data_IF_994830346626
#
_entry.id   IF_994830346626
#
_cell.length_a   1.000
_cell.length_b   1.000
_cell.length_c   1.000
_cell.angle_alpha   90.00
_cell.angle_beta   90.00
_cell.angle_gamma   90.00
#
_symmetry.space_group_name_H-M   'P 1'
#
loop_
_entity.id
_entity.type
_entity.pdbx_description
1 polymer ?
#
# COMPACT_ATOMS: atom_id res chain seq x y z
N UNK A 1 -0.02 -14.60 -2.04
CA UNK A 1 0.51 -15.80 -1.93
C UNK A 1 0.74 -16.10 -0.60
N UNK A 2 1.04 -17.21 -0.10
CA UNK A 2 0.87 -18.28 1.14
C UNK A 2 2.01 -17.40 1.80
N UNK A 3 3.59 -17.27 1.34
CA UNK A 3 4.39 -16.33 1.55
C UNK A 3 4.51 -14.67 2.56
N UNK A 4 3.52 -14.19 1.77
CA UNK A 4 3.28 -13.05 2.22
C UNK A 4 1.99 -12.83 3.00
N UNK A 5 1.35 -13.82 2.92
CA UNK A 5 -0.27 -13.75 4.21
C UNK A 5 0.62 -12.80 5.43
N UNK A 6 -1.10 -12.50 5.77
CA UNK A 6 -0.55 -11.84 7.80
C UNK A 6 -0.06 -12.73 8.06
N UNK A 7 0.88 -12.76 9.36
CA UNK A 7 1.00 -13.54 10.07
C UNK A 7 -0.41 -14.03 11.21
N UNK A 8 -0.75 -14.88 11.41
CA UNK A 8 -1.74 -16.09 12.29
C UNK A 8 -1.96 -15.02 13.72
N UNK A 9 -0.97 -14.62 14.21
CA UNK A 9 -1.07 -13.71 15.46
C UNK A 9 -2.01 -12.73 15.34
N UNK A 10 -1.08 -12.07 13.85
CA UNK A 10 -2.23 -10.58 13.68
C UNK A 10 -3.51 -10.92 12.59
N UNK A 11 -3.61 -12.09 12.45
CA UNK A 11 -5.00 -12.56 11.74
C UNK A 11 -6.15 -12.38 13.23
N UNK A 12 -5.33 -13.44 14.40
CA UNK A 12 -6.65 -14.09 15.19
C UNK A 12 -6.38 -12.87 16.39
N UNK A 13 -5.75 -12.49 16.97
CA UNK A 13 -4.96 -11.53 17.87
C UNK A 13 -5.51 -10.36 17.75
N UNK A 14 -5.41 -9.73 17.09
CA UNK A 14 -5.90 -8.34 16.43
C UNK A 14 -6.96 -8.17 15.77
N UNK A 15 -7.12 -8.49 14.53
CA UNK A 15 -7.96 -7.96 13.44
C UNK A 15 -9.32 -9.33 14.04
N UNK A 16 -9.41 -10.45 14.11
CA UNK A 16 -10.50 -10.79 14.87
C UNK A 16 -11.05 -10.38 15.96
N UNK A 17 -10.26 -10.45 17.31
CA UNK A 17 -10.72 -9.86 18.56
C UNK A 17 -10.74 -8.33 18.63
N UNK A 18 -10.65 -7.06 17.24
CA UNK A 18 -11.15 -6.12 17.48
C UNK A 18 -12.47 -6.34 16.91
N UNK A 19 -12.92 -7.41 16.11
CA UNK A 19 -14.68 -7.33 16.13
C UNK A 19 -14.65 -6.93 14.42
N UNK A 20 -13.40 -6.26 13.38
CA UNK A 20 -13.28 -6.02 11.94
C UNK A 20 -13.72 -6.73 11.17
N UNK A 21 -14.32 -6.74 10.04
CA UNK A 21 -14.12 -7.67 8.77
C UNK A 21 -13.02 -7.40 8.21
N UNK A 22 -12.48 -8.26 7.68
CA UNK A 22 -11.27 -8.21 7.17
C UNK A 22 -11.38 -9.38 5.95
N UNK A 23 -10.64 -9.58 4.77
CA UNK A 23 -10.96 -10.32 3.67
C UNK A 23 -8.49 -10.31 3.09
N UNK A 24 -8.52 -11.90 3.16
CA UNK A 24 -7.14 -11.76 2.36
C UNK A 24 -7.59 -12.71 1.07
N UNK A 25 -7.09 -11.63 -0.31
CA UNK A 25 -7.47 -12.09 -1.43
C UNK A 25 -6.29 -12.84 -2.37
N UNK A 26 -6.29 -13.50 -3.01
CA UNK A 26 -4.72 -13.74 -3.97
C UNK A 26 -4.60 -12.86 -5.17
N UNK A 27 -5.78 -12.19 -5.60
CA UNK A 27 -5.73 -11.84 -6.52
C UNK A 27 -6.47 -10.27 -6.75
N UNK A 28 -5.56 -9.25 -7.26
CA UNK A 28 -5.50 -7.68 -6.67
C UNK A 28 -7.38 -7.62 -7.59
N UNK A 29 -7.27 -8.18 -8.94
CA UNK A 29 -8.47 -7.96 -9.18
C UNK A 29 -9.80 -8.22 -8.88
N UNK A 30 -9.48 -9.04 -7.75
CA UNK A 30 -10.93 -9.30 -6.95
C UNK A 30 -11.29 -8.50 -5.82
N UNK A 31 -10.15 -7.66 -5.16
CA UNK A 31 -10.11 -6.79 -4.16
C UNK A 31 -10.92 -5.42 -5.14
N UNK A 32 -9.92 -4.73 -6.21
CA UNK A 32 -10.42 -3.51 -7.43
C UNK A 32 -11.58 -2.79 -7.37
N UNK A 33 -12.58 -3.80 -7.62
CA UNK A 33 -13.85 -3.24 -7.58
C UNK A 33 -14.39 -2.71 -6.23
N UNK A 34 -14.12 -3.33 -5.32
CA UNK A 34 -14.85 -3.23 -3.82
C UNK A 34 -14.12 -2.24 -2.90
N UNK A 35 -12.74 -1.69 -3.77
CA UNK A 35 -11.52 -0.81 -2.61
C UNK A 35 -12.48 0.58 -2.88
N UNK A 36 -12.00 1.61 -1.50
CA UNK A 36 -12.17 2.98 -1.46
C UNK A 36 -10.52 3.63 -1.83
N UNK A 37 -9.95 2.59 -0.48
CA UNK A 37 -8.30 2.96 -0.97
C UNK A 37 -7.77 1.67 -1.62
N UNK A 38 -6.49 1.76 -2.14
CA UNK A 38 -5.50 0.49 -2.73
C UNK A 38 -4.25 1.39 -2.10
N UNK A 39 -3.98 0.88 -1.09
CA UNK A 39 -2.45 1.42 -0.54
C UNK A 39 -1.53 0.22 -1.12
N UNK A 40 -0.65 0.31 -2.40
CA UNK A 40 0.13 -0.38 -2.71
C UNK A 40 2.03 -0.47 -1.95
N UNK A 41 2.32 -1.56 -2.16
CA UNK A 41 3.72 -1.26 -1.67
C UNK A 41 4.81 -2.61 -2.27
N UNK A 42 5.76 -2.18 -2.32
CA UNK A 42 6.74 -3.10 -2.96
C UNK A 42 6.74 -4.58 -2.53
N UNK A 43 6.83 -5.71 -2.93
CA UNK A 43 7.30 -7.32 -2.58
C UNK A 43 8.99 -6.59 -1.88
N UNK A 44 8.80 -7.30 -0.81
CA UNK A 44 9.92 -6.85 -0.20
C UNK A 44 10.90 -7.93 -0.37
N UNK A 45 12.21 -7.77 -1.15
CA UNK A 45 12.86 -9.12 -1.38
C UNK A 45 13.89 -9.30 -0.09
N UNK A 46 14.13 -9.06 1.03
CA UNK A 46 14.19 -8.71 2.62
C UNK A 46 13.27 -10.05 3.25
N UNK A 47 12.26 -10.29 2.63
CA UNK A 47 11.26 -11.17 3.35
C UNK A 47 11.70 -12.76 3.22
N UNK A 48 12.17 -12.87 1.42
CA UNK A 48 12.35 -14.28 1.08
C UNK A 48 13.39 -14.76 1.41
N UNK A 49 13.60 -16.09 1.96
CA UNK A 49 14.83 -16.62 2.11
C UNK A 49 15.82 -17.21 1.07
N UNK A 50 15.31 -17.33 0.10
CA UNK A 50 16.26 -17.28 -1.62
C UNK A 50 15.57 -16.61 -2.43
N UNK A 51 16.51 -16.28 -3.45
CA UNK A 51 16.16 -15.09 -4.65
C UNK A 51 15.40 -15.92 -5.28
N UNK A 52 14.96 -17.27 -6.05
CA UNK A 52 14.54 -17.71 -6.53
C UNK A 52 13.00 -17.12 -6.30
N UNK A 53 12.68 -17.37 -4.91
CA UNK A 53 11.24 -17.19 -4.75
C UNK A 53 10.93 -15.69 -4.96
N UNK A 54 12.29 -14.87 -4.16
CA UNK A 54 11.34 -13.33 -4.65
C UNK A 54 11.17 -13.19 -6.55
N UNK A 55 12.42 -13.45 -7.25
CA UNK A 55 12.43 -13.37 -8.95
C UNK A 55 11.10 -14.32 -9.07
N UNK A 56 10.18 -14.87 -8.13
CA UNK A 56 8.95 -15.57 -8.79
C UNK A 56 7.83 -14.46 -8.43
N UNK A 57 7.85 -13.78 -7.46
CA UNK A 57 6.63 -13.04 -6.91
C UNK A 57 7.05 -11.65 -7.01
N UNK A 58 8.17 -10.85 -7.38
CA UNK A 58 8.31 -9.59 -7.60
C UNK A 58 7.62 -8.81 -8.32
N UNK A 59 7.09 -9.69 -9.53
CA UNK A 59 6.02 -9.33 -10.76
C UNK A 59 4.31 -9.77 -10.00
N UNK A 60 4.27 -10.18 -9.31
CA UNK A 60 3.15 -10.94 -8.65
C UNK A 60 2.17 -9.44 -8.87
N UNK A 61 2.35 -8.60 -8.43
CA UNK A 61 1.13 -7.65 -8.06
C UNK A 61 1.39 -6.50 -8.76
N UNK A 62 1.33 -5.99 -10.03
CA UNK A 62 1.10 -5.17 -10.89
C UNK A 62 -0.22 -4.41 -10.99
N UNK A 63 -0.04 -3.41 -10.95
CA UNK A 63 -1.26 -1.82 -10.84
C UNK A 63 -0.77 -1.41 -12.19
N UNK A 64 -1.60 -1.69 -13.44
CA UNK A 64 -1.60 -1.07 -14.73
C UNK A 64 -2.69 -0.61 -15.09
N UNK A 65 -2.48 0.38 -16.06
CA UNK A 65 -4.00 1.14 -16.39
C UNK A 65 -4.98 0.01 -16.94
N UNK A 66 -5.52 -1.11 -17.23
CA UNK A 66 -6.25 -2.23 -16.99
C UNK A 66 -6.70 -2.67 -16.26
N UNK A 67 -6.07 -2.56 -14.82
CA UNK A 67 -6.57 -3.08 -14.06
C UNK A 67 -7.24 -1.91 -13.27
N UNK A 68 -6.66 -0.75 -13.23
CA UNK A 68 -7.08 0.24 -12.88
C UNK A 68 -8.88 0.69 -13.82
N UNK A 69 -9.08 0.31 -14.84
CA UNK A 69 -10.47 0.65 -15.33
C UNK A 69 -11.18 -0.68 -14.50
N UNK A 70 -10.97 -1.99 -13.94
CA UNK A 70 -12.02 -2.20 -12.71
C UNK A 70 -11.99 -1.38 -11.36
N UNK A 71 -11.24 -0.74 -11.31
CA UNK A 71 -11.75 -0.10 -10.13
C UNK A 71 -12.29 0.87 -9.89
N UNK A 72 -12.85 1.73 -8.59
CA UNK A 72 -14.06 2.94 -8.42
C UNK A 72 -13.39 4.15 -8.84
N UNK A 73 -14.35 5.10 -9.78
CA UNK A 73 -13.58 5.98 -10.11
C UNK A 73 -13.01 7.26 -9.10
N UNK A 74 -13.52 6.80 -7.78
CA UNK A 74 -13.32 7.52 -6.51
C UNK A 74 -11.98 6.88 -5.53
N UNK A 75 -11.61 5.89 -5.85
CA UNK A 75 -10.87 5.14 -5.44
C UNK A 75 -9.35 5.72 -5.31
N UNK A 76 -8.66 5.77 -4.04
CA UNK A 76 -7.35 6.58 -4.16
C UNK A 76 -6.47 5.72 -4.26
N UNK A 77 -5.06 6.02 -4.51
CA UNK A 77 -3.81 4.98 -4.93
C UNK A 77 -2.82 5.77 -3.85
N UNK A 78 -2.19 5.00 -2.82
CA UNK A 78 -1.43 5.87 -2.00
C UNK A 78 -0.18 3.87 -2.04
N UNK A 79 0.95 4.73 -1.74
CA UNK A 79 2.03 4.04 -1.59
C UNK A 79 3.41 4.88 -1.35
N UNK A 80 3.94 3.96 -0.04
CA UNK A 80 5.55 4.81 0.58
C UNK A 80 6.83 5.43 -0.05
N UNK A 81 6.58 5.23 -1.48
CA UNK A 81 7.64 5.17 -2.35
C UNK A 81 9.09 4.93 -1.40
N UNK A 82 10.24 4.76 -2.16
CA UNK A 82 9.92 4.75 -3.75
C UNK A 82 9.17 3.44 -4.11
N UNK A 83 8.95 3.24 -5.04
CA UNK A 83 8.46 1.76 -6.06
C UNK A 83 9.69 1.44 -6.99
N UNK A 84 9.44 0.07 -7.58
CA UNK A 84 10.06 -0.36 -8.57
C UNK A 84 9.01 -0.35 -9.77
N UNK A 85 8.42 -1.70 -9.73
CA UNK A 85 7.57 -1.96 -11.09
C UNK A 85 5.79 -2.14 -10.56
N UNK A 86 5.61 -1.97 -9.23
CA UNK A 86 4.62 -2.79 -8.81
C UNK A 86 3.22 -1.92 -8.95
N UNK A 87 3.59 -0.36 -9.41
CA UNK A 87 2.88 0.40 -10.19
C UNK A 87 3.23 1.09 -11.76
N UNK A 88 3.06 0.63 -12.49
CA UNK A 88 3.60 0.88 -14.31
C UNK A 88 2.89 2.76 -14.41
N UNK A 89 4.41 2.92 -14.74
CA UNK A 89 4.20 4.64 -14.72
C UNK A 89 3.01 5.11 -15.68
N UNK A 90 2.13 4.89 -16.40
CA UNK A 90 1.03 4.94 -17.31
C UNK A 90 0.19 5.38 -16.00
N UNK A 91 0.24 4.85 -14.65
CA UNK A 91 -0.88 4.83 -13.78
C UNK A 91 -0.53 6.40 -12.95
N UNK A 92 0.55 6.99 -13.63
CA UNK A 92 0.87 8.11 -12.64
C UNK A 92 -0.26 9.17 -12.87
N UNK A 93 -0.03 9.68 -14.56
CA UNK A 93 -1.51 10.20 -14.90
C UNK A 93 -3.13 10.40 -14.52
N UNK A 94 -3.22 9.60 -13.66
CA UNK A 94 -4.74 8.76 -13.49
C UNK A 94 -5.13 9.73 -12.10
N UNK A 95 -6.21 10.52 -12.02
CA UNK A 95 -6.35 11.37 -11.31
C UNK A 95 -6.45 10.65 -9.43
N UNK A 96 -6.54 9.61 -9.70
CA UNK A 96 -6.68 8.82 -8.78
C UNK A 96 -5.30 8.37 -8.21
N UNK A 97 -4.36 8.57 -7.87
CA UNK A 97 -2.79 8.29 -7.73
C UNK A 97 -2.51 9.15 -7.29
N UNK A 98 -2.45 9.02 -5.67
CA UNK A 98 -2.66 10.76 -4.49
C UNK A 98 -1.06 10.12 -3.96
N UNK A 99 -0.41 8.62 -4.53
CA UNK A 99 0.60 8.43 -3.68
C UNK A 99 2.05 9.82 -3.65
N UNK A 100 2.44 10.66 -4.57
CA UNK A 100 3.04 12.11 -4.76
C UNK A 100 2.62 12.67 -3.92
N UNK A 101 1.50 12.74 -3.58
CA UNK A 101 0.91 14.13 -2.94
C UNK A 101 0.87 13.38 -1.27
N UNK A 102 0.76 12.21 -1.76
CA UNK A 102 1.14 11.21 0.13
C UNK A 102 2.37 11.47 0.77
N UNK A 103 3.45 11.61 -0.14
CA UNK A 103 4.83 11.32 0.04
C UNK A 103 5.34 13.16 0.00
N UNK A 104 4.57 14.06 -0.19
CA UNK A 104 4.38 15.17 0.37
C UNK A 104 3.85 15.34 1.41
N UNK A 105 2.73 14.81 2.02
CA UNK A 105 2.22 15.45 3.05
C UNK A 105 2.54 14.39 4.01
N UNK A 106 3.67 13.25 3.99
CA UNK A 106 4.59 12.76 4.79
C UNK A 106 5.69 13.61 5.32
N UNK A 107 6.62 14.70 4.32
CA UNK A 107 7.29 15.48 4.85
C UNK A 107 6.29 16.38 6.15
N UNK A 108 5.21 17.04 5.69
CA UNK A 108 4.78 17.97 6.94
C UNK A 108 4.34 17.13 7.89
N UNK A 109 3.31 15.96 8.20
CA UNK A 109 3.36 15.12 9.39
C UNK A 109 4.81 14.83 10.32
N UNK A 110 5.56 14.25 9.81
CA UNK A 110 7.10 13.97 9.93
C UNK A 110 7.35 15.55 11.26
N UNK A 111 7.56 17.22 10.29
CA UNK A 111 7.24 18.11 10.68
C UNK A 111 6.85 18.07 11.87
N UNK A 112 5.85 18.08 11.74
CA UNK A 112 4.83 18.19 13.05
C UNK A 112 4.94 17.59 14.09
N UNK A 113 5.18 16.16 13.86
CA UNK A 113 5.48 15.06 14.66
C UNK A 113 6.82 15.09 15.65
N UNK A 114 8.19 15.58 15.01
CA UNK A 114 8.65 16.63 15.95
C UNK A 114 8.71 17.21 16.71
N UNK A 115 8.20 18.49 15.83
CA UNK A 115 7.97 20.08 16.58
C UNK A 115 7.00 19.20 18.17
N UNK A 116 5.87 18.36 17.95
CA UNK A 116 5.05 18.41 19.11
C UNK A 116 5.74 17.22 19.90
N UNK A 117 6.71 15.75 19.49
CA UNK A 117 7.54 15.66 20.31
C UNK A 117 8.89 16.39 21.00
N UNK A 118 9.21 17.83 20.73
CA UNK A 118 9.83 18.35 21.09
C UNK A 118 9.52 19.56 21.74
N UNK A 119 8.32 19.71 22.19
CA UNK A 119 7.29 20.30 22.42
C UNK A 119 7.41 22.25 22.14
N UNK A 120 7.99 21.68 20.83
CA UNK A 120 7.91 23.88 20.15
C UNK A 120 7.04 24.30 20.12
N UNK A 121 6.31 25.06 20.33
CA UNK A 121 5.73 26.60 20.74
C UNK A 121 5.66 27.26 19.24
N UNK A 122 4.79 26.71 18.16
CA UNK A 122 5.02 27.65 17.01
C UNK A 122 4.77 29.09 17.16
N UNK A 123 5.35 29.97 17.10
CA UNK A 123 4.91 31.40 16.76
C UNK A 123 3.43 31.19 15.85
N UNK A 124 2.48 32.29 16.58
CA UNK A 124 0.80 32.10 16.14
C UNK A 124 0.61 33.03 15.08
#
# INVERSE_FOLDING_TARGET
>A
PEELRIPDYIREDVLKASGHEFEEVTRLEDALPKLDVLYMTRVQKERFFNEEDYVRMKDFYILDKQKMELAKKDMYILHPLPRVNEISTEVDADPRAAYFKQAQYGVYVRMALILTLLEVKLPC
#
